data_IF_824483687166
#
_entry.id   IF_824483687166
#
_cell.length_a   1.000
_cell.length_b   1.000
_cell.length_c   1.000
_cell.angle_alpha   90.00
_cell.angle_beta   90.00
_cell.angle_gamma   90.00
#
_symmetry.space_group_name_H-M   'P 1'
#
loop_
_entity.id
_entity.type
_entity.pdbx_description
1 polymer ?
#
# COMPACT_ATOMS: atom_id res chain seq x y z
N UNK A 1 -9.06 -18.44 8.00
CA UNK A 1 -9.28 -19.38 8.20
C UNK A 1 -8.23 -20.56 7.29
N UNK A 2 -7.16 -21.09 7.34
CA UNK A 2 -6.17 -21.89 6.51
C UNK A 2 -7.08 -23.03 6.11
N UNK A 3 -6.82 -23.52 4.35
CA UNK A 3 -7.39 -24.46 3.79
C UNK A 3 -7.53 -26.03 5.16
N UNK A 4 -8.55 -27.00 5.07
CA UNK A 4 -8.15 -28.06 5.66
C UNK A 4 -7.40 -29.00 4.83
N UNK A 5 -6.05 -29.20 5.40
CA UNK A 5 -5.12 -29.77 5.22
C UNK A 5 -4.85 -31.40 5.52
N UNK A 6 -5.73 -31.98 6.10
CA UNK A 6 -5.71 -33.58 6.59
C UNK A 6 -6.07 -34.51 5.30
N UNK A 7 -6.63 -34.56 4.33
CA UNK A 7 -6.64 -35.01 3.13
C UNK A 7 -5.79 -34.90 1.61
N UNK A 8 -4.49 -33.89 2.30
CA UNK A 8 -3.77 -33.55 1.29
C UNK A 8 -2.01 -33.88 1.77
N UNK A 9 -1.67 -34.64 0.69
CA UNK A 9 -0.29 -34.79 0.87
C UNK A 9 0.75 -33.97 0.66
N UNK A 10 1.45 -34.09 1.95
CA UNK A 10 2.49 -32.79 2.67
C UNK A 10 3.62 -33.51 1.38
N UNK A 11 4.68 -32.29 0.69
CA UNK A 11 5.45 -32.70 0.28
C UNK A 11 6.70 -32.16 0.52
N UNK A 12 6.91 -31.17 1.29
CA UNK A 12 7.98 -30.58 2.23
C UNK A 12 7.65 -29.23 3.23
N UNK A 13 8.50 -28.66 3.51
CA UNK A 13 8.89 -27.57 4.26
C UNK A 13 10.44 -26.81 3.80
N UNK A 14 10.11 -25.62 3.54
CA UNK A 14 11.04 -24.67 3.30
C UNK A 14 11.36 -23.38 4.02
N UNK A 15 12.75 -22.59 4.57
CA UNK A 15 12.36 -22.03 5.06
C UNK A 15 13.86 -21.19 4.77
N UNK A 16 13.54 -20.10 4.68
CA UNK A 16 14.76 -18.87 4.29
C UNK A 16 14.45 -17.91 5.03
N UNK A 17 15.87 -17.41 6.22
CA UNK A 17 15.26 -16.37 7.03
C UNK A 17 14.00 -16.13 7.69
N UNK A 18 13.65 -15.37 7.66
CA UNK A 18 12.11 -15.38 8.47
C UNK A 18 10.85 -15.23 8.15
N UNK A 19 10.92 -16.56 7.28
CA UNK A 19 9.87 -16.68 6.22
C UNK A 19 10.13 -18.45 5.93
N UNK A 20 8.33 -18.93 5.85
CA UNK A 20 8.62 -20.47 5.18
C UNK A 20 7.77 -21.07 4.72
N UNK A 21 7.51 -21.69 3.71
CA UNK A 21 6.37 -22.34 2.68
C UNK A 21 6.62 -23.81 3.37
N UNK A 22 5.09 -24.51 3.71
CA UNK A 22 5.32 -25.78 3.72
C UNK A 22 4.11 -26.21 2.10
N UNK A 23 4.46 -27.06 1.33
CA UNK A 23 3.64 -27.41 0.38
C UNK A 23 3.49 -28.52 0.62
N UNK A 24 1.41 -28.34 0.04
CA UNK A 24 0.45 -29.92 0.00
C UNK A 24 0.20 -30.52 -1.41
N UNK A 25 -0.28 -31.07 -1.53
CA UNK A 25 -0.67 -31.71 -2.64
C UNK A 25 -1.85 -32.51 -2.57
N UNK A 26 -2.79 -32.21 -3.60
CA UNK A 26 -4.14 -32.84 -3.50
C UNK A 26 -5.10 -32.16 -4.20
N UNK A 27 -6.45 -32.53 -3.75
CA UNK A 27 -7.77 -32.27 -4.33
C UNK A 27 -8.21 -30.65 -3.00
N UNK A 28 -8.03 -29.89 -3.48
CA UNK A 28 -8.62 -28.69 -2.39
C UNK A 28 -9.59 -27.84 -2.88
N UNK A 29 -10.69 -28.25 -2.05
CA UNK A 29 -12.05 -27.96 -2.09
C UNK A 29 -12.14 -26.27 -1.40
N UNK A 30 -12.36 -25.42 -2.25
CA UNK A 30 -13.14 -24.14 -1.63
C UNK A 30 -13.75 -23.75 -1.32
N UNK A 31 -15.11 -25.04 -1.84
CA UNK A 31 -16.83 -24.41 -2.12
C UNK A 31 -17.17 -23.99 -3.21
N UNK A 32 -15.85 -23.78 -4.22
CA UNK A 32 -16.67 -22.75 -5.34
C UNK A 32 -17.22 -24.10 -6.51
N UNK A 33 -16.62 -25.04 -6.54
CA UNK A 33 -17.57 -26.34 -7.75
C UNK A 33 -17.76 -27.28 -7.23
N UNK A 34 -18.29 -28.33 -7.74
CA UNK A 34 -19.04 -29.50 -7.73
C UNK A 34 -17.82 -30.34 -7.00
N UNK A 35 -17.68 -31.45 -5.91
CA UNK A 35 -16.82 -32.10 -5.59
C UNK A 35 -16.45 -33.02 -6.38
N UNK A 36 -17.06 -33.25 -7.30
CA UNK A 36 -16.01 -34.20 -8.78
C UNK A 36 -15.53 -33.18 -9.78
N UNK A 37 -15.65 -32.03 -10.23
CA UNK A 37 -14.70 -31.24 -10.58
C UNK A 37 -13.43 -30.29 -9.88
N UNK A 38 -13.37 -30.56 -8.30
CA UNK A 38 -12.19 -30.27 -7.90
C UNK A 38 -10.74 -30.86 -8.74
N UNK A 39 -9.98 -29.76 -9.11
CA UNK A 39 -8.85 -30.51 -9.62
C UNK A 39 -7.70 -30.52 -9.02
N UNK A 40 -6.54 -31.96 -9.17
CA UNK A 40 -5.52 -31.79 -8.29
C UNK A 40 -4.68 -30.40 -8.20
N UNK A 41 -4.18 -29.86 -6.98
CA UNK A 41 -3.65 -28.64 -6.67
C UNK A 41 -2.13 -28.89 -6.00
N UNK A 42 -1.78 -27.72 -6.13
CA UNK A 42 -0.63 -27.76 -5.29
C UNK A 42 -1.03 -26.25 -4.61
N UNK A 43 -1.12 -26.92 -2.80
CA UNK A 43 -1.31 -25.66 -1.66
C UNK A 43 -0.09 -25.36 -1.23
N UNK A 44 0.04 -24.30 -1.52
CA UNK A 44 1.26 -23.53 -0.35
C UNK A 44 1.02 -22.92 0.49
N UNK A 45 1.19 -23.39 1.93
CA UNK A 45 1.02 -22.49 3.20
C UNK A 45 1.77 -21.73 3.53
N UNK A 46 2.18 -20.71 3.57
CA UNK A 46 2.94 -19.04 3.57
C UNK A 46 3.11 -18.74 5.43
N UNK A 47 4.64 -19.01 6.08
CA UNK A 47 4.84 -18.52 7.57
C UNK A 47 5.62 -17.55 7.64
N UNK A 48 5.44 -16.58 8.30
CA UNK A 48 6.24 -15.76 8.73
C UNK A 48 6.86 -15.71 10.43
N UNK A 49 7.87 -15.95 10.76
CA UNK A 49 8.52 -16.05 11.84
C UNK A 49 8.69 -14.59 13.19
N UNK A 50 7.43 -14.41 13.81
CA UNK A 50 7.67 -13.02 14.86
C UNK A 50 8.28 -13.56 16.26
N UNK A 51 8.53 -12.96 17.05
CA UNK A 51 8.89 -13.11 18.39
C UNK A 51 8.30 -13.98 18.66
N UNK A 52 7.15 -14.30 19.04
CA UNK A 52 6.05 -15.30 19.50
C UNK A 52 6.05 -17.15 18.65
N UNK A 53 7.15 -17.05 17.37
CA UNK A 53 7.10 -17.95 16.69
C UNK A 53 6.61 -17.86 15.37
N UNK A 54 6.74 -19.14 14.98
CA UNK A 54 5.76 -19.07 13.82
C UNK A 54 4.41 -18.99 13.59
N UNK A 55 4.09 -18.02 12.61
CA UNK A 55 2.76 -17.56 11.87
C UNK A 55 1.76 -17.92 10.99
N UNK A 56 0.85 -18.20 10.41
CA UNK A 56 0.69 -18.67 9.63
C UNK A 56 0.36 -17.12 8.66
N UNK A 57 0.68 -17.01 7.73
CA UNK A 57 0.47 -15.64 7.01
C UNK A 57 -0.27 -15.79 5.60
N UNK A 58 -0.27 -16.73 4.56
CA UNK A 58 -1.19 -16.57 3.59
C UNK A 58 -0.70 -18.10 3.04
N UNK A 59 -2.00 -17.79 1.76
CA UNK A 59 -2.05 -19.79 0.97
C UNK A 59 -2.00 -19.10 -0.55
N UNK A 60 -1.16 -19.97 -1.39
CA UNK A 60 -1.25 -20.10 -2.99
C UNK A 60 -1.76 -21.60 -2.86
N UNK A 61 -2.37 -21.25 -3.99
CA UNK A 61 -3.13 -22.24 -4.34
C UNK A 61 -2.43 -22.45 -6.04
N UNK A 62 -2.10 -23.86 -6.73
CA UNK A 62 -1.88 -23.71 -8.29
C UNK A 62 -2.93 -24.85 -8.65
N UNK A 63 -3.58 -24.71 -9.84
CA UNK A 63 -4.12 -25.66 -10.55
C UNK A 63 -3.07 -25.76 -11.27
N UNK A 64 -3.33 -27.52 -11.02
CA UNK A 64 -2.09 -28.65 -11.74
C UNK A 64 -3.29 -29.27 -12.94
N UNK A 65 -4.01 -28.65 -13.56
CA UNK A 65 -5.23 -29.26 -14.34
C UNK A 65 -4.21 -28.83 -15.90
N UNK A 66 -3.52 -27.96 -16.02
CA UNK A 66 -2.77 -27.34 -17.20
C UNK A 66 -0.92 -28.10 -17.28
N UNK A 67 -0.97 -28.95 -16.38
CA UNK A 67 0.66 -29.35 -15.95
C UNK A 67 0.50 -30.78 -15.53
N UNK A 68 -0.33 -31.53 -16.91
CA UNK A 68 -0.58 -32.76 -16.64
C UNK A 68 1.00 -34.28 -16.10
N UNK A 69 2.20 -33.37 -16.74
CA UNK A 69 3.53 -34.17 -16.44
C UNK A 69 3.73 -33.80 -14.62
N UNK A 70 4.02 -32.45 -14.36
CA UNK A 70 3.63 -32.00 -12.74
C UNK A 70 2.95 -32.96 -11.93
N UNK A 71 1.48 -33.04 -12.41
CA UNK A 71 0.58 -33.90 -11.63
C UNK A 71 0.80 -35.51 -11.59
N UNK A 72 1.80 -35.90 -12.86
CA UNK A 72 1.77 -37.92 -12.89
C UNK A 72 2.85 -37.47 -12.30
N UNK A 73 3.45 -36.79 -11.91
CA UNK A 73 5.40 -37.11 -10.98
C UNK A 73 4.90 -36.81 -9.69
N UNK A 74 3.70 -35.95 -8.90
CA UNK A 74 3.32 -36.05 -7.53
C UNK A 74 2.46 -36.94 -7.09
N UNK A 75 1.47 -37.62 -8.89
CA UNK A 75 0.92 -38.60 -8.05
C UNK A 75 1.79 -39.81 -8.01
N UNK A 76 2.78 -40.53 -8.50
CA UNK A 76 4.02 -41.29 -8.48
C UNK A 76 4.46 -41.59 -7.31
N UNK A 77 4.58 -40.32 -6.29
CA UNK A 77 5.03 -40.05 -5.18
C UNK A 77 6.87 -39.54 -5.24
N UNK A 78 6.91 -38.89 -6.76
CA UNK A 78 8.20 -38.27 -6.79
C UNK A 78 8.29 -37.02 -6.72
N UNK A 79 9.91 -36.40 -5.83
CA UNK A 79 9.76 -35.55 -5.52
C UNK A 79 9.63 -34.30 -6.47
N UNK A 80 9.06 -33.20 -5.99
CA UNK A 80 8.19 -31.80 -6.65
C UNK A 80 10.06 -31.33 -6.61
N UNK A 81 10.80 -30.91 -7.36
CA UNK A 81 12.17 -30.51 -7.69
C UNK A 81 11.47 -29.19 -8.73
N UNK A 82 10.26 -29.06 -8.90
CA UNK A 82 10.09 -27.85 -9.35
C UNK A 82 9.43 -26.95 -8.08
N UNK A 83 9.34 -27.05 -7.10
CA UNK A 83 9.56 -26.77 -5.49
C UNK A 83 10.24 -25.60 -5.18
N UNK A 84 11.60 -26.44 -6.34
CA UNK A 84 13.33 -25.19 -6.06
C UNK A 84 13.39 -24.34 -6.67
N UNK A 85 11.93 -24.01 -7.69
CA UNK A 85 11.92 -22.70 -8.20
C UNK A 85 11.91 -21.06 -7.60
N UNK A 86 12.77 -20.57 -7.86
CA UNK A 86 12.21 -19.21 -6.94
C UNK A 86 10.79 -18.91 -6.72
N UNK A 87 9.92 -18.91 -7.49
CA UNK A 87 8.53 -18.40 -7.96
C UNK A 87 8.18 -19.50 -6.08
N UNK A 88 8.16 -20.61 -5.87
CA UNK A 88 7.56 -21.33 -4.43
C UNK A 88 8.58 -21.36 -3.33
N UNK A 89 9.92 -20.87 -3.62
CA UNK A 89 10.42 -20.19 -2.21
C UNK A 89 10.29 -19.41 -1.58
N UNK A 90 10.56 -19.33 0.00
CA UNK A 90 9.68 -18.18 0.41
C UNK A 90 11.09 -17.27 0.21
N UNK A 91 10.02 -15.26 0.50
CA UNK A 91 10.95 -14.48 0.34
C UNK A 91 11.96 -14.17 1.43
N UNK A 92 12.26 -14.74 2.22
CA UNK A 92 13.54 -14.57 3.37
C UNK A 92 12.96 -13.35 4.30
N UNK A 93 12.58 -12.35 4.24
CA UNK A 93 12.18 -11.39 4.68
C UNK A 93 10.79 -10.97 4.93
N UNK A 94 10.46 -10.72 6.05
CA UNK A 94 8.54 -10.20 6.26
C UNK A 94 8.42 -9.08 5.77
N UNK A 95 7.66 -8.83 4.51
CA UNK A 95 7.10 -7.56 4.48
C UNK A 95 7.06 -6.45 5.86
N UNK A 96 7.90 -5.52 5.35
CA UNK A 96 7.00 -4.33 6.39
C UNK A 96 5.39 -3.94 6.32
N UNK A 97 4.82 -4.19 7.77
CA UNK A 97 3.62 -4.23 8.02
C UNK A 97 3.39 -2.53 7.10
N UNK A 98 2.22 -2.28 6.74
CA UNK A 98 1.75 -1.02 6.02
C UNK A 98 0.97 -0.27 7.05
N UNK A 99 1.73 0.84 7.36
CA UNK A 99 0.97 1.91 8.37
C UNK A 99 -0.73 1.73 8.27
N UNK A 100 -1.20 1.60 9.32
CA UNK A 100 -2.86 1.74 8.95
C UNK A 100 -2.72 3.00 8.93
N UNK A 101 -3.46 3.49 8.16
CA UNK A 101 -4.27 4.99 7.96
C UNK A 101 -4.97 5.20 9.28
N UNK A 102 -4.49 6.44 10.12
CA UNK A 102 -5.67 6.99 11.21
C UNK A 102 -6.86 7.59 10.80
N UNK A 103 -8.00 7.52 11.70
CA UNK A 103 -8.71 7.36 11.29
C UNK A 103 -9.21 8.99 11.90
N UNK A 104 -9.38 9.75 10.40
CA UNK A 104 -9.68 11.36 10.61
C UNK A 104 -10.84 12.30 11.45
N UNK A 105 -10.53 12.74 11.88
CA UNK A 105 -10.83 14.09 12.52
C UNK A 105 -12.10 15.21 11.17
N UNK A 106 -11.75 14.94 10.65
CA UNK A 106 -11.89 15.68 8.95
C UNK A 106 -11.41 15.37 8.04
N UNK A 107 -12.45 14.84 7.12
CA UNK A 107 -11.71 15.34 5.61
C UNK A 107 -10.80 16.39 5.14
N UNK A 108 -9.88 16.00 4.68
CA UNK A 108 -9.25 16.87 3.73
C UNK A 108 -8.57 17.34 2.80
N UNK A 109 -8.47 18.52 2.22
CA UNK A 109 -8.23 18.53 0.28
C UNK A 109 -6.77 19.54 0.63
N UNK A 110 -5.86 18.66 -0.11
CA UNK A 110 -4.79 19.95 -0.67
C UNK A 110 -4.88 20.21 -2.03
N UNK A 111 -4.46 21.27 -2.17
CA UNK A 111 -4.39 22.27 -3.32
C UNK A 111 -2.98 22.43 -3.81
N UNK A 112 -2.55 22.45 -5.04
CA UNK A 112 -1.19 22.56 -4.84
C UNK A 112 -1.04 23.30 -6.11
N UNK A 113 -0.83 24.60 -6.71
CA UNK A 113 -0.13 24.99 -8.20
C UNK A 113 1.37 25.44 -7.98
N UNK A 114 1.64 24.32 -8.74
CA UNK A 114 3.31 24.44 -9.06
C UNK A 114 3.72 25.03 -10.28
N UNK A 115 4.28 25.60 -10.33
CA UNK A 115 4.80 25.97 -11.72
C UNK A 115 6.49 26.24 -11.25
N UNK A 116 7.24 25.47 -12.16
CA UNK A 116 8.79 25.60 -12.50
C UNK A 116 9.20 24.53 -11.32
N UNK A 117 8.62 23.92 -10.64
CA UNK A 117 8.95 22.71 -9.95
C UNK A 117 8.05 21.45 -10.08
N UNK A 118 8.76 20.45 -9.91
CA UNK A 118 7.90 18.78 -9.29
C UNK A 118 7.78 18.55 -7.74
N UNK A 119 6.99 19.46 -7.26
CA UNK A 119 6.14 19.10 -5.65
C UNK A 119 6.00 18.08 -5.52
N UNK A 120 6.16 17.55 -4.33
CA UNK A 120 5.83 16.18 -3.61
C UNK A 120 5.47 16.89 -2.67
N UNK A 121 3.96 16.23 -1.56
CA UNK A 121 3.72 16.92 -1.06
C UNK A 121 2.88 15.39 0.37
N UNK A 122 3.83 15.79 1.47
CA UNK A 122 3.17 14.51 2.41
C UNK A 122 2.79 14.99 3.19
N UNK A 123 1.09 14.57 4.12
CA UNK A 123 0.85 14.85 5.49
C UNK A 123 0.83 13.60 6.45
N UNK A 124 1.44 13.86 7.52
CA UNK A 124 1.19 13.27 8.94
C UNK A 124 2.12 11.60 8.18
N UNK A 125 3.03 12.06 7.47
CA UNK A 125 3.59 10.82 7.06
C UNK A 125 3.00 9.87 5.60
N UNK A 126 1.83 10.44 5.25
CA UNK A 126 1.53 9.63 4.05
C UNK A 126 1.34 10.62 2.68
N UNK A 127 1.55 10.23 1.50
CA UNK A 127 2.01 11.18 0.20
C UNK A 127 0.54 10.78 -0.29
N UNK A 128 0.50 12.29 -0.79
CA UNK A 128 -0.92 12.87 -0.90
C UNK A 128 -0.63 13.27 -2.39
N UNK A 129 0.53 14.10 -3.18
CA UNK A 129 0.46 14.46 -4.06
C UNK A 129 1.82 14.31 -4.76
N UNK A 130 1.51 14.58 -5.85
CA UNK A 130 3.11 14.48 -6.81
C UNK A 130 2.91 15.84 -8.40
N UNK A 131 2.69 17.23 -7.95
CA UNK A 131 2.57 18.06 -8.99
C UNK A 131 3.25 18.84 -9.87
N UNK A 132 3.53 18.83 -10.80
CA UNK A 132 4.70 19.42 -11.62
C UNK A 132 4.34 20.36 -12.84
N UNK A 133 4.34 21.61 -13.43
CA UNK A 133 3.77 22.50 -13.73
C UNK A 133 2.42 22.78 -14.06
N UNK A 134 1.24 22.24 -12.92
CA UNK A 134 0.22 22.46 -12.94
C UNK A 134 -0.85 22.89 -12.12
N UNK A 135 -1.70 22.68 -11.72
CA UNK A 135 -2.41 23.35 -10.57
C UNK A 135 -3.35 21.88 -10.20
N UNK A 136 -3.86 21.06 -9.31
CA UNK A 136 -4.35 19.72 -8.64
C UNK A 136 -4.76 20.33 -7.22
N UNK A 137 -5.71 19.24 -7.11
CA UNK A 137 -6.38 19.13 -5.50
C UNK A 137 -6.49 17.38 -5.92
N UNK A 138 -5.99 17.59 -4.35
CA UNK A 138 -6.25 15.68 -3.81
C UNK A 138 -6.51 15.38 -2.45
N UNK A 139 -7.35 14.66 -2.31
CA UNK A 139 -7.86 14.35 -0.93
C UNK A 139 -6.45 13.62 0.20
N UNK A 140 -6.63 14.28 1.05
CA UNK A 140 -5.99 13.88 2.01
C UNK A 140 -5.89 12.46 2.41
N UNK A 141 -4.81 11.46 2.26
CA UNK A 141 -5.28 10.74 2.59
C UNK A 141 -4.77 10.28 4.06
N UNK A 142 -5.80 9.50 4.74
CA UNK A 142 -6.49 9.82 6.75
C UNK A 142 -6.66 10.75 7.13
N UNK A 143 -6.58 11.82 6.01
CA UNK A 143 -7.09 12.91 6.69
C UNK A 143 -6.90 13.99 6.98
N UNK A 144 -7.10 14.85 8.39
CA UNK A 144 -7.01 15.86 9.22
C UNK A 144 -7.28 15.33 10.08
N UNK A 145 -6.14 15.83 11.57
CA UNK A 145 -6.88 15.88 12.61
C UNK A 145 -6.77 17.36 13.30
N UNK A 146 -7.98 17.16 14.33
CA UNK A 146 -7.94 18.29 14.86
C UNK A 146 -6.77 18.43 15.68
N UNK A 147 -5.95 19.90 15.28
CA UNK A 147 -5.07 20.14 16.32
C UNK A 147 -3.85 20.00 14.89
N UNK A 148 -2.74 19.78 15.60
CA UNK A 148 -1.74 19.74 14.23
C UNK A 148 -0.99 18.94 13.20
N UNK A 149 -1.13 19.37 11.97
CA UNK A 149 -0.71 18.01 11.43
C UNK A 149 0.41 18.43 10.77
N UNK A 150 1.66 17.46 10.50
CA UNK A 150 2.98 17.49 9.79
C UNK A 150 2.51 17.49 8.32
N UNK A 151 2.81 18.75 7.83
CA UNK A 151 3.15 18.93 6.32
C UNK A 151 4.79 18.92 6.05
N UNK A 152 4.94 17.95 4.81
CA UNK A 152 6.55 17.93 4.33
C UNK A 152 6.02 18.05 2.88
N UNK A 153 6.73 19.02 2.54
CA UNK A 153 6.93 19.58 0.54
C UNK A 153 8.18 19.16 0.35
N UNK A 154 8.63 18.29 -0.81
CA UNK A 154 9.40 18.82 -1.38
C UNK A 154 9.33 19.15 -2.91
N UNK A 155 10.11 20.09 -3.17
CA UNK A 155 10.09 20.67 -4.38
C UNK A 155 11.41 20.96 -5.50
N UNK A 156 11.48 20.38 -6.20
CA UNK A 156 12.53 20.08 -7.06
C UNK A 156 12.23 21.33 -8.47
N UNK A 157 13.58 21.99 -8.50
CA UNK A 157 13.23 23.05 -9.44
C UNK A 157 13.52 22.04 -10.92
N UNK A 158 12.61 22.47 -11.51
CA UNK A 158 12.18 21.74 -13.40
C UNK A 158 12.56 23.19 -14.43
N UNK A 159 13.50 22.99 -15.45
CA UNK A 159 13.46 23.75 -16.64
C UNK A 159 12.01 25.42 -16.82
N UNK A 160 12.43 25.97 -16.97
CA UNK A 160 11.33 27.26 -17.19
C UNK A 160 11.53 27.84 -18.60
N UNK A 161 10.42 28.36 -19.27
CA UNK A 161 10.43 28.97 -20.38
C UNK A 161 11.90 30.35 -19.77
N UNK A 162 12.42 30.64 -20.83
CA UNK A 162 13.37 32.45 -20.62
C UNK A 162 12.12 33.40 -20.50
N UNK A 163 12.49 33.93 -19.41
CA UNK A 163 11.62 35.18 -18.60
C UNK A 163 10.06 34.99 -17.63
N UNK A 164 10.18 33.68 -18.15
CA UNK A 164 8.94 33.36 -17.07
C UNK A 164 9.54 33.15 -15.46
N UNK A 165 8.18 33.36 -14.33
CA UNK A 165 8.45 33.17 -13.31
C UNK A 165 7.93 32.75 -12.68
N UNK A 166 9.31 31.76 -11.12
CA UNK A 166 8.45 30.39 -10.50
C UNK A 166 7.53 30.17 -9.61
N UNK A 167 6.52 29.68 -9.31
CA UNK A 167 5.55 30.20 -7.95
C UNK A 167 5.08 28.44 -7.61
N UNK A 168 4.73 28.54 -6.39
CA UNK A 168 4.39 27.51 -5.64
C UNK A 168 2.97 28.24 -4.65
N UNK A 169 1.83 27.29 -4.83
CA UNK A 169 0.83 27.75 -3.70
C UNK A 169 0.39 26.30 -3.26
N UNK A 170 0.32 26.29 -1.77
CA UNK A 170 0.28 25.18 -1.36
C UNK A 170 -1.27 25.65 -0.65
N UNK A 171 -2.42 25.72 -0.66
CA UNK A 171 -3.83 25.30 0.13
C UNK A 171 -4.24 24.10 0.72
N UNK A 172 -4.53 23.83 2.42
CA UNK A 172 -5.26 23.12 2.75
C UNK A 172 -6.73 23.14 3.44
N UNK A 173 -7.89 22.56 2.86
CA UNK A 173 -8.93 22.59 2.90
C UNK A 173 -9.55 21.57 3.91
N UNK A 174 -10.44 21.76 4.69
CA UNK A 174 -11.56 20.72 4.91
C UNK A 174 -12.63 20.67 4.80
N UNK A 175 -13.38 19.66 4.44
CA UNK A 175 -14.17 19.37 3.74
C UNK A 175 -15.83 19.55 5.14
N UNK A 176 -16.54 20.58 5.06
CA UNK A 176 -17.68 20.99 6.38
C UNK A 176 -19.14 20.19 6.34
N UNK A 177 -19.36 19.45 5.21
CA UNK A 177 -20.60 18.95 4.27
C UNK A 177 -21.49 20.08 4.45
N UNK A 178 -21.89 21.15 5.20
CA UNK A 178 -22.60 21.96 4.78
C UNK A 178 -22.18 22.94 3.67
N UNK A 179 -23.80 22.47 2.58
CA UNK A 179 -24.07 22.88 1.30
C UNK A 179 -23.25 24.70 1.26
N UNK A 180 -24.20 25.60 2.10
CA UNK A 180 -23.41 27.09 1.77
C UNK A 180 -21.96 27.57 2.09
N UNK A 181 -20.99 26.19 2.87
CA UNK A 181 -19.83 27.15 3.38
C UNK A 181 -18.97 25.42 3.15
N UNK A 182 -18.76 24.45 1.84
CA UNK A 182 -18.22 23.22 1.79
C UNK A 182 -16.78 23.26 2.10
N UNK A 183 -16.03 23.85 1.72
CA UNK A 183 -14.95 24.32 2.34
C UNK A 183 -14.88 25.17 3.21
N UNK A 184 -13.99 24.61 4.28
CA UNK A 184 -12.92 25.93 4.97
C UNK A 184 -11.39 26.01 4.57
N UNK A 185 -10.63 26.91 4.10
CA UNK A 185 -9.42 26.94 4.11
C UNK A 185 -8.60 27.18 5.47
N UNK A 186 -8.06 25.92 5.88
CA UNK A 186 -7.25 25.69 7.47
C UNK A 186 -5.78 26.38 7.13
N UNK A 187 -4.86 26.20 6.20
CA UNK A 187 -3.33 26.48 5.53
C UNK A 187 -3.62 27.27 4.34
N UNK A 188 -2.72 27.83 4.41
CA UNK A 188 -2.50 28.47 2.96
C UNK A 188 -0.67 29.12 3.37
N UNK A 189 0.17 28.24 1.96
CA UNK A 189 1.62 28.56 1.86
C UNK A 189 1.74 29.12 0.56
N UNK A 190 2.41 30.66 0.90
CA UNK A 190 2.64 31.12 -0.79
C UNK A 190 3.96 31.36 -0.35
N UNK A 191 5.47 31.07 -0.76
CA UNK A 191 6.39 31.57 -0.91
C UNK A 191 6.79 33.26 -1.40
N UNK A 192 7.30 33.80 -0.62
CA UNK A 192 7.95 35.05 -0.98
C UNK A 192 9.08 35.25 -2.06
N UNK A 193 9.81 34.34 -1.80
CA UNK A 193 11.04 34.56 -2.52
C UNK A 193 11.26 32.88 -3.20
N UNK A 194 11.61 32.91 -4.62
CA UNK A 194 11.90 31.94 -5.49
C UNK A 194 13.74 31.82 -5.55
N UNK A 195 14.03 31.02 -6.07
CA UNK A 195 13.56 29.51 -5.73
C UNK A 195 13.54 28.97 -4.20
N UNK A 196 12.30 28.08 -3.86
CA UNK A 196 12.46 27.80 -2.66
C UNK A 196 13.42 26.92 -2.05
N UNK A 197 13.71 26.49 -0.94
CA UNK A 197 14.42 25.35 -0.98
C UNK A 197 14.08 23.72 -0.91
N UNK A 198 14.34 22.73 -0.97
CA UNK A 198 13.84 21.90 -1.76
C UNK A 198 13.00 21.16 -0.59
N UNK A 199 13.61 21.37 0.83
CA UNK A 199 12.43 20.56 1.44
C UNK A 199 11.77 21.40 2.79
N UNK A 200 10.50 21.44 2.48
CA UNK A 200 9.92 22.38 3.53
C UNK A 200 9.00 21.49 4.81
N UNK A 201 9.11 21.40 5.98
CA UNK A 201 8.47 21.42 6.95
C UNK A 201 7.52 22.26 7.65
N UNK A 202 6.32 22.08 7.46
CA UNK A 202 5.45 23.48 8.03
C UNK A 202 4.14 22.36 8.84
N UNK A 203 3.39 22.95 9.80
CA UNK A 203 2.40 22.82 10.48
C UNK A 203 1.02 23.14 9.49
N UNK A 204 0.14 21.80 9.62
CA UNK A 204 -1.59 22.96 9.30
C UNK A 204 -2.43 22.28 10.08
N UNK A 205 -2.87 23.56 11.36
CA UNK A 205 -3.59 23.20 12.32
C UNK A 205 -5.16 23.75 12.09
N UNK A 206 -5.40 21.86 12.63
CA UNK A 206 -7.21 22.61 12.55
C UNK A 206 -7.55 22.57 14.21
N UNK A 207 -8.22 23.40 13.85
CA UNK A 207 -9.44 24.25 14.98
C UNK A 207 -10.71 23.96 15.13
N UNK A 208 -10.90 23.33 16.17
CA UNK A 208 -12.39 23.04 16.57
C UNK A 208 -13.19 23.39 16.29
N UNK A 209 -13.02 24.70 17.04
CA UNK A 209 -13.81 26.01 17.07
C UNK A 209 -14.24 26.54 15.67
N UNK A 210 -13.05 26.47 14.86
CA UNK A 210 -13.84 26.79 13.50
C UNK A 210 -14.68 26.12 12.65
N UNK A 211 -15.28 24.92 13.17
CA UNK A 211 -15.64 24.08 11.80
C UNK A 211 -17.28 23.76 12.78
N UNK A 212 -17.44 24.71 13.85
CA UNK A 212 -18.90 24.83 14.50
C UNK A 212 -19.28 26.00 13.92
N UNK A 213 -20.14 25.39 12.70
CA UNK A 213 -21.14 26.50 12.19
C UNK A 213 -21.54 26.45 10.74
#
# INVERSE_FOLDING_TARGET
>A
RPPEISTLRFLGTTVKGNTANAAYFGKVDLGLVEATQIPDSLLILKFIKESSGWKFDTTQLFNLGSAPDIQAALKSGGRATFLDNPEFAPMGEVPPVPKPCPIPDRIGVLQIASFGYATKAAINGFDVATVQDNAEEHLVIGGLKNGDNALVVEAKQVPIPEGAERSLIINALVLTGDEKRPTIQVFNWKPETHPVTEFQKMTIFVNKITMRE
#
